data_IF_195434525289
#
_entry.id   IF_195434525289
#
_cell.length_a   1.000
_cell.length_b   1.000
_cell.length_c   1.000
_cell.angle_alpha   90.00
_cell.angle_beta   90.00
_cell.angle_gamma   90.00
#
_symmetry.space_group_name_H-M   'P 1'
#
loop_
_entity.id
_entity.type
_entity.pdbx_description
1 polymer ?
#
# COMPACT_ATOMS: atom_id res chain seq x y z
N UNK A 1 -7.88 -20.98 -39.93
CA UNK A 1 -7.87 -20.84 -38.63
C UNK A 1 -6.05 -20.31 -38.21
N UNK A 2 -6.22 -19.02 -38.13
CA UNK A 2 -5.58 -18.50 -37.48
C UNK A 2 -4.76 -18.83 -36.09
N UNK A 3 -3.42 -19.71 -36.25
CA UNK A 3 -3.10 -20.07 -34.91
C UNK A 3 -1.93 -19.17 -34.50
N UNK A 4 -1.85 -19.12 -33.56
CA UNK A 4 -0.95 -18.07 -32.63
C UNK A 4 -0.01 -19.11 -31.02
N UNK A 5 1.34 -18.86 -32.02
CA UNK A 5 1.85 -19.45 -31.35
C UNK A 5 2.79 -18.49 -30.71
N UNK A 6 3.26 -18.26 -29.56
CA UNK A 6 3.76 -17.23 -28.80
C UNK A 6 5.37 -17.94 -28.42
N UNK A 7 6.42 -16.66 -28.47
CA UNK A 7 7.50 -17.30 -28.51
C UNK A 7 8.03 -17.44 -26.94
N UNK A 8 8.93 -18.81 -26.81
CA UNK A 8 8.91 -19.65 -25.65
C UNK A 8 10.00 -18.61 -24.98
N UNK A 9 10.42 -17.27 -25.34
CA UNK A 9 10.93 -16.34 -23.90
C UNK A 9 10.11 -15.08 -23.81
N UNK A 10 10.54 -14.36 -22.90
CA UNK A 10 10.07 -13.48 -22.34
C UNK A 10 9.98 -12.26 -23.48
N UNK A 11 10.08 -12.10 -24.35
CA UNK A 11 9.93 -11.72 -26.14
C UNK A 11 8.31 -11.83 -26.01
N UNK A 12 7.70 -12.61 -26.06
CA UNK A 12 6.08 -12.92 -25.89
C UNK A 12 5.18 -11.99 -25.59
N UNK A 13 6.00 -11.12 -24.53
CA UNK A 13 5.47 -9.43 -23.81
C UNK A 13 5.68 -8.47 -24.13
N UNK A 14 6.58 -8.51 -25.41
CA UNK A 14 6.64 -7.27 -26.19
C UNK A 14 5.89 -6.85 -27.27
N UNK A 15 5.10 -6.10 -26.51
CA UNK A 15 3.89 -5.83 -27.33
C UNK A 15 4.22 -4.28 -28.76
N UNK A 16 5.14 -4.23 -29.36
CA UNK A 16 6.28 -3.84 -30.02
C UNK A 16 7.02 -2.45 -29.59
N UNK A 17 6.97 -1.04 -30.26
CA UNK A 17 8.74 -0.44 -29.87
C UNK A 17 8.28 -0.02 -28.22
N UNK A 18 9.65 -0.15 -27.38
CA UNK A 18 9.68 -0.05 -26.46
C UNK A 18 9.82 1.25 -26.07
N UNK A 19 9.50 1.92 -24.66
CA UNK A 19 9.05 3.33 -24.39
C UNK A 19 10.73 3.33 -23.89
N UNK A 20 11.46 4.34 -24.61
CA UNK A 20 13.38 4.09 -24.03
C UNK A 20 13.48 5.07 -22.81
N UNK A 21 12.36 6.29 -22.97
CA UNK A 21 12.34 7.06 -22.26
C UNK A 21 11.70 7.03 -20.99
N UNK A 22 11.33 6.11 -20.79
CA UNK A 22 10.57 5.64 -19.19
C UNK A 22 11.79 4.08 -18.51
N UNK A 23 12.46 3.86 -20.08
CA UNK A 23 13.75 2.79 -19.15
C UNK A 23 14.56 3.21 -19.02
N UNK A 24 14.86 4.51 -19.62
CA UNK A 24 15.68 5.59 -18.69
C UNK A 24 15.23 6.05 -17.53
N UNK A 25 13.92 6.11 -17.43
CA UNK A 25 13.35 6.50 -15.87
C UNK A 25 13.72 5.59 -14.81
N UNK A 26 13.29 4.11 -15.12
CA UNK A 26 13.61 3.24 -13.77
C UNK A 26 14.94 2.94 -14.05
N UNK A 27 15.53 2.97 -14.92
CA UNK A 27 17.40 2.99 -15.02
C UNK A 27 17.35 3.66 -13.13
N UNK A 28 17.20 5.27 -13.42
CA UNK A 28 17.67 6.35 -12.80
C UNK A 28 16.62 5.78 -10.95
N UNK A 29 15.59 5.35 -11.53
CA UNK A 29 15.02 4.70 -10.20
C UNK A 29 15.73 3.74 -9.78
N UNK A 30 15.91 2.93 -9.91
CA UNK A 30 17.14 1.15 -9.51
C UNK A 30 18.13 2.29 -9.02
N UNK A 31 18.92 3.10 -9.29
CA UNK A 31 20.44 3.59 -8.87
C UNK A 31 19.82 4.27 -7.41
N UNK A 32 18.79 4.82 -7.65
CA UNK A 32 18.31 5.74 -6.60
C UNK A 32 17.51 4.80 -5.10
N UNK A 33 17.14 3.71 -5.48
CA UNK A 33 16.68 2.67 -4.83
C UNK A 33 17.87 1.89 -4.10
N UNK A 34 18.90 1.67 -4.52
CA UNK A 34 20.30 0.93 -4.52
C UNK A 34 21.01 2.19 -3.40
N UNK A 35 21.15 2.99 -3.75
CA UNK A 35 21.67 4.24 -2.71
C UNK A 35 21.22 4.08 -1.43
N UNK A 36 20.14 4.14 -1.69
CA UNK A 36 19.07 4.08 -0.71
C UNK A 36 19.15 2.99 0.22
N UNK A 37 19.95 2.11 0.03
CA UNK A 37 19.76 0.90 0.45
C UNK A 37 18.51 0.06 0.71
N UNK A 38 17.80 -1.08 0.03
CA UNK A 38 17.03 -2.00 -0.03
C UNK A 38 16.59 -2.00 1.04
N UNK A 39 17.57 -2.47 2.16
CA UNK A 39 17.32 -3.18 3.31
C UNK A 39 16.87 -2.07 4.36
N UNK A 40 17.56 -1.00 3.85
CA UNK A 40 16.98 0.29 5.49
C UNK A 40 15.63 0.77 4.48
N UNK A 41 15.04 0.76 3.45
CA UNK A 41 13.66 0.97 2.90
C UNK A 41 12.57 0.08 3.52
N UNK A 42 13.43 -1.62 3.17
CA UNK A 42 12.14 -2.42 3.77
C UNK A 42 11.92 -2.12 4.92
N UNK A 43 13.26 -2.03 6.66
CA UNK A 43 13.10 -1.93 7.48
C UNK A 43 12.60 -0.69 7.92
N UNK A 44 12.31 0.44 7.46
CA UNK A 44 11.51 1.24 7.15
C UNK A 44 10.16 1.26 6.95
N UNK A 45 9.84 1.02 6.42
CA UNK A 45 8.74 0.55 5.92
C UNK A 45 7.79 -0.45 7.35
N UNK A 46 8.75 -1.92 7.57
CA UNK A 46 8.52 -2.91 8.48
C UNK A 46 7.72 -1.99 10.28
N UNK A 47 9.08 -0.68 10.03
CA UNK A 47 8.55 -0.46 11.60
C UNK A 47 7.60 0.23 11.32
N UNK A 48 7.21 1.63 10.59
CA UNK A 48 6.05 2.10 10.11
C UNK A 48 4.62 1.25 10.47
N UNK A 49 4.90 0.05 9.38
CA UNK A 49 3.42 -0.68 9.50
C UNK A 49 3.66 -1.45 11.27
N UNK A 50 4.57 -1.58 11.76
CA UNK A 50 4.02 -2.48 13.01
C UNK A 50 3.69 -1.32 13.95
N UNK A 51 3.88 0.32 13.62
CA UNK A 51 3.85 0.84 14.59
C UNK A 51 2.18 1.28 14.22
N UNK A 52 1.62 1.08 13.13
CA UNK A 52 0.37 1.75 12.61
C UNK A 52 -0.33 0.59 13.18
N UNK A 53 -0.23 -0.79 13.05
CA UNK A 53 -0.86 -1.91 13.56
C UNK A 53 -0.96 -1.67 15.00
N UNK A 54 0.03 -1.72 15.99
CA UNK A 54 -0.49 -1.51 17.45
C UNK A 54 -0.87 -0.17 17.79
N UNK A 55 -1.53 0.59 16.75
CA UNK A 55 -2.13 2.25 17.09
C UNK A 55 -3.95 1.56 16.79
N UNK A 56 -3.90 0.99 15.85
CA UNK A 56 -5.05 0.55 15.40
C UNK A 56 -5.73 -0.25 15.91
N UNK A 57 -4.71 -1.31 17.24
CA UNK A 57 -5.16 -2.55 17.72
C UNK A 57 -6.07 -2.31 19.11
N UNK A 58 -5.66 -0.65 19.00
CA UNK A 58 -6.09 -0.31 20.74
C UNK A 58 -7.62 0.06 20.32
N UNK A 59 -7.99 0.05 19.56
CA UNK A 59 -9.42 0.78 18.62
C UNK A 59 -10.22 -1.23 18.53
N UNK A 60 -11.04 -0.85 19.86
CA UNK A 60 -12.17 -2.06 19.57
C UNK A 60 -13.11 -2.22 18.73
N UNK A 61 -13.32 -0.88 17.65
CA UNK A 61 -14.37 -1.02 16.42
C UNK A 61 -13.32 -1.26 15.49
N UNK A 62 -12.09 -1.45 15.59
CA UNK A 62 -11.30 -2.08 14.46
C UNK A 62 -10.91 -2.90 13.97
N UNK A 63 -11.50 -4.34 13.29
CA UNK A 63 -10.63 -4.96 12.45
C UNK A 63 -10.04 -5.08 11.73
N UNK A 64 -8.43 -4.98 12.18
CA UNK A 64 -7.41 -5.45 10.96
C UNK A 64 -7.47 -6.89 10.43
N UNK A 65 -7.39 -6.78 8.84
CA UNK A 65 -7.64 -7.90 7.67
C UNK A 65 -6.36 -8.12 7.57
N UNK A 66 -5.37 -8.00 7.09
CA UNK A 66 -4.13 -8.01 7.08
C UNK A 66 -3.50 -8.86 7.91
N UNK A 67 -2.64 -9.57 7.71
CA UNK A 67 -1.66 -10.82 8.57
C UNK A 67 -0.82 -9.79 9.46
N UNK A 68 -1.40 -10.24 11.13
CA UNK A 68 -0.51 -9.40 12.26
C UNK A 68 1.06 -9.83 12.39
N UNK A 69 1.00 -10.94 12.34
CA UNK A 69 1.61 -12.27 12.73
C UNK A 69 3.46 -11.61 11.88
N UNK A 70 2.79 -11.79 10.79
CA UNK A 70 4.14 -11.90 9.72
C UNK A 70 3.86 -10.44 8.98
N UNK A 71 4.73 -9.80 9.15
CA UNK A 71 4.42 -8.14 8.65
C UNK A 71 6.08 -8.00 7.23
N UNK A 72 5.07 -8.25 6.07
CA UNK A 72 6.26 -8.18 5.03
C UNK A 72 5.51 -7.31 3.66
N UNK A 73 5.08 -6.39 4.44
CA UNK A 73 4.43 -5.09 2.94
C UNK A 73 4.09 -3.80 4.11
N UNK A 74 3.87 -3.01 3.26
CA UNK A 74 3.55 -1.55 4.26
C UNK A 74 1.77 -1.68 3.46
N UNK A 75 1.18 -2.65 3.58
CA UNK A 75 -0.50 -2.79 3.06
C UNK A 75 -0.43 -3.46 4.41
N UNK A 76 -1.77 -2.67 4.66
CA UNK A 76 -2.57 -2.75 6.09
C UNK A 76 -3.83 -2.51 5.37
N UNK A 77 -5.24 -3.43 5.52
CA UNK A 77 -6.49 -3.45 5.33
C UNK A 77 -6.98 -3.47 6.83
N UNK A 78 -8.38 -2.52 6.74
CA UNK A 78 -9.14 -3.28 7.97
C UNK A 78 -10.38 -2.37 7.66
N UNK A 79 -11.36 -2.74 8.40
CA UNK A 79 -12.67 -2.10 8.36
C UNK A 79 -13.08 -1.26 10.06
N UNK A 80 -13.96 -1.17 10.60
CA UNK A 80 -15.04 -0.60 11.53
C UNK A 80 -15.75 -1.13 11.36
N UNK A 81 -16.28 -1.71 12.79
CA UNK A 81 -17.63 -1.91 13.00
C UNK A 81 -18.29 -0.53 12.87
N UNK A 82 -19.38 -0.93 11.86
CA UNK A 82 -20.64 -0.16 12.21
C UNK A 82 -20.90 0.94 10.55
N UNK A 83 -19.24 1.47 10.40
CA UNK A 83 -19.44 2.16 9.64
C UNK A 83 -18.50 1.10 8.03
N UNK A 84 -19.74 1.97 7.13
CA UNK A 84 -19.42 1.55 5.38
C UNK A 84 -17.43 2.14 4.79
N UNK A 85 -17.06 1.47 4.25
CA UNK A 85 -16.11 1.58 4.09
C UNK A 85 -15.90 2.51 2.97
N UNK A 86 -16.90 3.08 1.89
CA UNK A 86 -16.83 4.19 1.33
C UNK A 86 -16.80 5.31 2.06
N UNK A 87 -17.82 5.24 3.13
CA UNK A 87 -17.65 6.38 4.43
C UNK A 87 -17.12 6.70 5.06
N UNK A 88 -16.10 5.58 5.40
CA UNK A 88 -14.23 5.95 5.77
C UNK A 88 -13.78 7.08 4.82
N UNK A 89 -13.54 6.50 3.58
CA UNK A 89 -12.77 6.85 3.05
C UNK A 89 -12.84 8.14 2.66
N UNK A 90 -14.32 8.43 1.94
CA UNK A 90 -14.76 9.80 2.15
C UNK A 90 -14.73 10.95 3.10
N UNK A 91 -14.63 10.05 5.18
CA UNK A 91 -14.65 11.32 5.69
C UNK A 91 -13.22 11.59 5.85
N UNK A 92 -12.32 10.73 5.65
CA UNK A 92 -10.86 10.55 5.80
C UNK A 92 -10.34 11.60 4.66
N UNK A 93 -10.85 11.50 3.55
CA UNK A 93 -10.52 12.37 2.58
C UNK A 93 -10.82 14.15 2.55
N UNK A 94 -11.86 14.26 4.01
CA UNK A 94 -12.01 15.46 3.76
C UNK A 94 -10.75 16.06 4.97
N UNK A 95 -10.10 15.06 5.85
CA UNK A 95 -9.00 15.42 6.36
C UNK A 95 -7.62 15.71 5.66
N UNK A 96 -7.92 15.08 3.76
CA UNK A 96 -6.79 15.47 3.23
C UNK A 96 -5.95 14.15 2.93
N UNK A 97 -6.62 12.65 3.74
CA UNK A 97 -5.83 12.01 3.92
C UNK A 97 -6.42 10.84 2.90
N UNK A 98 -5.37 10.65 2.30
CA UNK A 98 -6.03 9.40 0.70
C UNK A 98 -5.98 8.30 0.93
N UNK A 99 -6.75 7.19 1.65
CA UNK A 99 -7.23 5.90 1.31
C UNK A 99 -7.51 5.47 0.41
N UNK A 100 -7.76 4.16 0.07
CA UNK A 100 -8.24 3.02 -0.60
C UNK A 100 -9.48 1.94 -0.44
N UNK A 101 -10.62 2.28 -0.70
CA UNK A 101 -11.28 0.95 -0.65
C UNK A 101 -10.82 -0.29 -1.64
N UNK A 102 -10.87 -0.97 -1.03
CA UNK A 102 -10.68 -2.48 -1.22
C UNK A 102 -12.17 -3.54 -1.46
N UNK A 103 -12.32 -3.60 -2.52
CA UNK A 103 -14.06 -4.19 -2.89
C UNK A 103 -13.58 -6.06 -2.97
N UNK A 104 -13.83 -7.03 -1.58
CA UNK A 104 -13.60 -7.97 -1.11
C UNK A 104 -14.36 -8.61 -0.24
N UNK A 105 -14.47 -9.37 0.27
CA UNK A 105 -15.78 -9.99 1.04
C UNK A 105 -14.56 -10.09 1.88
N UNK A 106 -14.77 -9.89 3.42
CA UNK A 106 -15.19 -8.37 3.71
C UNK A 106 -14.90 -6.87 3.11
N UNK A 107 -15.55 -6.22 2.39
CA UNK A 107 -14.85 -4.85 1.95
C UNK A 107 -14.10 -4.09 3.16
N UNK A 108 -13.19 -3.55 2.94
CA UNK A 108 -11.93 -2.95 3.63
C UNK A 108 -11.44 -1.59 3.11
N UNK A 109 -10.68 -0.96 4.34
CA UNK A 109 -10.29 0.41 3.71
C UNK A 109 -8.51 -0.27 3.79
N UNK A 110 -8.14 0.02 2.59
CA UNK A 110 -6.47 -0.15 2.38
C UNK A 110 -5.10 0.90 3.07
N UNK A 111 -4.71 0.94 4.43
CA UNK A 111 -3.34 1.97 3.95
C UNK A 111 -2.42 1.54 3.18
N UNK A 112 -1.04 1.83 2.64
CA UNK A 112 -0.06 2.27 1.98
C UNK A 112 0.94 2.39 2.44
N UNK A 113 1.98 1.93 3.23
CA UNK A 113 2.89 2.69 3.92
C UNK A 113 4.15 2.77 3.41
N UNK A 114 4.52 3.75 2.91
CA UNK A 114 5.96 3.92 2.10
C UNK A 114 6.97 4.75 3.25
N UNK A 115 8.60 4.58 2.64
CA UNK A 115 9.36 4.53 3.30
C UNK A 115 9.62 6.38 3.55
N UNK A 116 9.09 6.82 2.79
CA UNK A 116 8.81 8.18 3.35
C UNK A 116 8.17 8.88 4.01
N UNK A 117 7.61 8.12 4.31
CA UNK A 117 5.79 8.41 5.45
C UNK A 117 6.81 8.52 7.03
N UNK A 118 6.00 9.17 7.50
CA UNK A 118 6.53 9.95 8.66
C UNK A 118 5.86 9.03 10.01
N UNK A 119 6.60 9.07 11.53
CA UNK A 119 5.91 8.96 12.29
C UNK A 119 4.53 9.47 13.04
N UNK A 120 4.59 10.68 12.32
CA UNK A 120 3.78 12.15 12.90
C UNK A 120 2.38 11.99 12.03
N UNK A 121 2.33 11.34 10.54
CA UNK A 121 1.38 10.87 9.83
C UNK A 121 0.51 9.85 10.03
N UNK A 122 1.73 8.57 10.73
CA UNK A 122 0.70 7.41 11.02
C UNK A 122 0.07 7.64 12.54
N UNK A 123 0.38 8.80 13.45
CA UNK A 123 -0.52 9.20 14.28
C UNK A 123 -1.95 10.04 13.96
N UNK A 124 -1.49 10.88 12.97
CA UNK A 124 -2.37 11.49 12.30
C UNK A 124 -3.76 10.67 11.62
N UNK A 125 -3.09 9.68 10.59
CA UNK A 125 -4.44 8.81 10.55
C UNK A 125 -4.96 7.96 11.43
N UNK A 126 -4.43 7.80 12.49
CA UNK A 126 -5.17 7.07 13.62
C UNK A 126 -6.20 7.76 14.26
N UNK A 127 -5.54 9.35 14.60
CA UNK A 127 -6.13 10.06 15.49
C UNK A 127 -7.54 10.83 14.66
N UNK A 128 -7.50 10.93 13.22
CA UNK A 128 -8.69 10.63 12.35
C UNK A 128 -9.28 10.16 12.12
N UNK A 129 -9.24 8.44 12.26
CA UNK A 129 -9.91 6.88 12.12
C UNK A 129 -10.71 7.35 13.76
N UNK A 130 -9.93 8.01 14.79
CA UNK A 130 -11.19 7.83 16.11
C UNK A 130 -12.24 8.44 16.30
N UNK A 131 -12.28 9.64 15.22
CA UNK A 131 -13.25 10.46 15.37
C UNK A 131 -14.53 10.06 14.47
N UNK A 132 -14.04 8.87 13.66
CA UNK A 132 -15.26 7.94 13.18
C UNK A 132 -16.13 7.18 14.17
#
# INVERSE_FOLDING_TARGET
KLSFIPFSTAKRFESGTMNIGLIAGLTESLKLYHELDPSKIENRIKTLTKKLIRLLQNHEKIKILSPIEKIDSGIVSFSIKGVPTPEIVKLLLKKKIVLREVESTPSSVRISIHYVNTEKEIKEIVSAIDEI
#
